data_IF_005371182148
#
_entry.id   IF_005371182148
#
_cell.length_a   1.000
_cell.length_b   1.000
_cell.length_c   1.000
_cell.angle_alpha   90.00
_cell.angle_beta   90.00
_cell.angle_gamma   90.00
#
_symmetry.space_group_name_H-M   'P 1'
#
loop_
_entity.id
_entity.type
_entity.pdbx_description
1 polymer ?
#
# COMPACT_ATOMS: atom_id res chain seq x y z
N UNK A 1 2.51 4.96 27.92
CA UNK A 1 1.00 5.31 27.29
C UNK A 1 1.64 4.21 25.59
N UNK A 2 0.39 2.89 25.44
CA UNK A 2 0.83 2.13 24.67
C UNK A 2 0.47 3.36 23.43
N UNK A 3 1.33 2.35 22.51
CA UNK A 3 1.29 2.61 21.11
C UNK A 3 0.43 2.95 20.20
N UNK A 4 -0.21 3.93 19.40
CA UNK A 4 -1.23 3.56 18.76
C UNK A 4 -0.77 3.62 16.88
N UNK A 5 -1.77 3.72 16.15
CA UNK A 5 -1.57 4.06 14.34
C UNK A 5 -1.47 5.04 14.26
N UNK A 6 -1.71 5.90 15.01
CA UNK A 6 -1.45 7.59 15.14
C UNK A 6 0.32 7.37 15.68
N UNK A 7 0.41 6.93 16.65
CA UNK A 7 1.75 7.17 17.30
C UNK A 7 2.84 6.55 15.61
N UNK A 8 2.49 5.26 14.75
CA UNK A 8 3.27 5.10 13.76
C UNK A 8 3.12 6.12 12.62
N UNK A 9 2.04 6.20 12.46
CA UNK A 9 2.14 7.30 11.46
C UNK A 9 2.69 8.42 11.73
N UNK A 10 3.03 9.12 12.52
CA UNK A 10 3.72 10.32 13.07
C UNK A 10 5.57 9.79 12.87
N UNK A 11 5.28 8.37 13.15
CA UNK A 11 7.08 8.29 12.43
C UNK A 11 7.50 7.80 11.08
N UNK A 12 6.20 7.59 10.27
CA UNK A 12 6.84 7.74 8.71
C UNK A 12 7.66 8.85 7.85
N UNK A 13 7.48 9.79 8.68
CA UNK A 13 8.40 10.71 7.63
C UNK A 13 9.80 10.67 7.87
N UNK A 14 10.20 9.99 9.29
CA UNK A 14 11.39 9.66 9.61
C UNK A 14 11.74 8.18 9.23
N UNK A 15 10.79 7.59 9.34
CA UNK A 15 11.51 6.20 8.59
C UNK A 15 11.69 6.05 7.05
N UNK A 16 10.54 6.85 6.03
CA UNK A 16 11.00 7.43 4.86
C UNK A 16 12.39 8.35 4.67
N UNK A 17 12.97 9.12 5.38
CA UNK A 17 13.57 9.82 4.85
C UNK A 17 15.11 8.44 5.67
N UNK A 18 14.94 7.99 6.34
CA UNK A 18 16.40 6.95 6.86
C UNK A 18 16.44 5.91 5.21
N UNK A 19 14.93 5.42 4.88
CA UNK A 19 15.40 4.90 3.86
C UNK A 19 15.76 5.53 2.46
N UNK A 20 15.76 6.60 2.37
CA UNK A 20 16.28 7.75 1.59
C UNK A 20 17.86 8.05 1.44
N UNK A 21 18.41 8.18 2.86
CA UNK A 21 19.36 8.59 3.25
C UNK A 21 20.65 7.00 3.20
N UNK A 22 20.20 6.12 3.32
CA UNK A 22 20.76 4.91 2.96
C UNK A 22 20.60 4.36 1.84
N UNK A 23 19.81 4.81 0.61
CA UNK A 23 20.33 4.19 -0.29
C UNK A 23 21.59 4.56 -1.03
N UNK A 24 22.06 3.64 -2.03
CA UNK A 24 21.48 2.24 -2.19
C UNK A 24 21.88 0.79 -0.84
N UNK A 25 22.47 1.33 0.04
CA UNK A 25 22.87 0.74 0.40
C UNK A 25 22.04 -0.87 1.10
N UNK A 26 22.91 -2.01 1.32
CA UNK A 26 21.95 -3.34 1.33
C UNK A 26 20.74 -3.31 0.43
N UNK A 27 20.39 -2.47 -0.82
CA UNK A 27 19.22 -3.32 -1.81
C UNK A 27 19.97 -4.13 -2.74
N UNK A 28 19.56 -5.28 -3.16
CA UNK A 28 19.15 -5.75 -4.58
C UNK A 28 19.30 -5.25 -5.84
N UNK A 29 19.78 -5.55 -6.53
CA UNK A 29 19.23 -5.07 -7.89
C UNK A 29 18.87 -6.35 -9.24
N UNK A 30 17.70 -6.05 -9.19
CA UNK A 30 17.43 -7.08 -10.12
C UNK A 30 17.83 -7.78 -11.72
N UNK A 31 19.22 -7.22 -11.73
CA UNK A 31 19.82 -7.53 -13.05
C UNK A 31 19.15 -7.63 -14.36
N UNK A 32 19.81 -9.02 -14.64
CA UNK A 32 18.61 -9.14 -16.10
C UNK A 32 17.76 -9.64 -16.18
N UNK A 33 16.96 -9.83 -14.99
CA UNK A 33 15.55 -10.28 -14.62
C UNK A 33 14.30 -9.62 -15.50
N UNK A 34 13.46 -10.39 -16.55
CA UNK A 34 12.52 -9.69 -17.20
C UNK A 34 11.26 -9.63 -16.91
N UNK A 35 11.30 -10.72 -15.65
CA UNK A 35 9.63 -11.11 -15.62
C UNK A 35 10.04 -11.12 -13.96
N UNK A 36 9.04 -10.86 -12.83
CA UNK A 36 9.13 -10.76 -11.61
C UNK A 36 7.63 -11.29 -11.31
N UNK A 37 7.37 -12.87 -10.30
CA UNK A 37 5.58 -12.92 -9.90
C UNK A 37 6.25 -12.40 -8.24
N UNK A 38 5.66 -11.65 -8.12
CA UNK A 38 5.25 -10.89 -6.72
C UNK A 38 4.02 -12.02 -5.75
N UNK A 39 4.77 -12.85 -4.75
CA UNK A 39 3.99 -13.15 -4.08
C UNK A 39 3.38 -12.74 -2.60
N UNK A 40 2.31 -12.13 -2.19
CA UNK A 40 1.89 -11.21 -0.80
C UNK A 40 0.47 -11.11 -0.64
N UNK A 41 0.43 -11.05 0.63
CA UNK A 41 -1.12 -10.94 0.95
C UNK A 41 -1.10 -9.98 1.95
N UNK A 42 -3.00 -9.31 2.04
CA UNK A 42 -3.26 -7.98 2.94
C UNK A 42 -2.36 -6.96 2.33
N UNK A 43 -1.59 -6.00 3.84
CA UNK A 43 -1.06 -5.02 3.20
C UNK A 43 -0.17 -5.11 2.28
N UNK A 44 0.76 -6.13 2.30
CA UNK A 44 1.74 -6.46 1.71
C UNK A 44 1.63 -6.99 0.12
N UNK A 45 0.38 -7.08 -0.35
CA UNK A 45 0.09 -7.21 -1.49
C UNK A 45 -0.31 -5.84 -2.09
N UNK A 46 -0.80 -5.20 -1.41
CA UNK A 46 -1.79 -3.58 -1.76
C UNK A 46 -0.26 -2.66 -1.75
N UNK A 47 0.80 -2.67 -1.03
CA UNK A 47 2.26 -2.53 -0.86
C UNK A 47 2.71 -2.29 -2.49
N UNK A 48 2.60 -3.92 -2.73
CA UNK A 48 3.28 -3.99 -4.05
C UNK A 48 2.66 -3.54 -5.61
N UNK A 49 1.26 -3.54 -5.47
CA UNK A 49 0.55 -2.93 -6.07
C UNK A 49 0.83 -1.55 -6.26
N UNK A 50 1.01 -0.70 -5.17
CA UNK A 50 1.30 0.62 -4.88
C UNK A 50 2.57 1.35 -5.32
N UNK A 51 3.54 0.23 -5.67
CA UNK A 51 5.12 0.30 -5.99
C UNK A 51 5.42 0.03 -7.53
N UNK A 52 4.22 -1.01 -8.05
CA UNK A 52 4.71 -1.96 -9.69
C UNK A 52 4.99 -0.88 -10.73
N UNK A 53 4.01 0.17 -10.76
CA UNK A 53 4.19 0.63 -11.93
C UNK A 53 5.53 1.50 -12.00
N UNK A 54 5.89 2.38 -10.63
CA UNK A 54 7.22 2.95 -11.08
C UNK A 54 8.36 1.91 -11.46
N UNK A 55 8.28 1.04 -10.70
CA UNK A 55 9.26 -0.15 -10.69
C UNK A 55 9.42 -0.75 -12.37
N UNK A 56 8.37 -0.91 -12.93
CA UNK A 56 8.17 -1.14 -14.45
C UNK A 56 8.52 0.05 -15.35
N UNK A 57 7.93 0.99 -14.98
CA UNK A 57 8.63 1.97 -15.52
C UNK A 57 10.03 2.31 -15.43
N UNK A 58 11.04 2.36 -14.57
CA UNK A 58 12.31 2.41 -14.73
C UNK A 58 13.13 1.31 -15.12
N UNK A 59 12.43 0.11 -14.50
CA UNK A 59 13.77 -0.97 -15.00
C UNK A 59 12.87 -2.11 -16.74
N UNK A 60 11.31 -1.92 -17.27
CA UNK A 60 11.26 -2.78 -17.88
C UNK A 60 11.20 -3.81 -17.30
N UNK A 61 10.88 -4.23 -16.16
CA UNK A 61 10.61 -5.66 -16.06
C UNK A 61 9.14 -5.73 -15.54
N UNK A 62 8.79 -6.75 -16.29
CA UNK A 62 6.81 -7.24 -16.13
C UNK A 62 6.71 -7.80 -14.67
N UNK A 63 5.62 -7.17 -13.76
CA UNK A 63 5.47 -7.52 -12.34
C UNK A 63 4.37 -8.07 -12.32
N UNK A 64 4.00 -9.54 -12.61
CA UNK A 64 2.92 -9.90 -11.93
C UNK A 64 2.36 -10.08 -10.31
N UNK A 65 1.63 -9.71 -9.64
CA UNK A 65 1.34 -9.43 -8.78
C UNK A 65 -0.02 -10.66 -8.36
N UNK A 66 0.74 -11.19 -7.14
CA UNK A 66 -0.62 -12.43 -7.35
C UNK A 66 -0.71 -12.81 -5.53
N UNK A 67 -2.12 -13.57 -5.06
CA UNK A 67 -2.30 -14.10 -3.64
C UNK A 67 -1.38 -15.73 -3.54
N UNK A 68 -0.67 -15.45 -2.50
CA UNK A 68 0.46 -17.01 -3.05
C UNK A 68 -0.68 -18.33 -2.72
N UNK A 69 -1.56 -18.00 -1.94
CA UNK A 69 -2.39 -18.93 -1.65
C UNK A 69 -3.20 -19.66 -3.06
N UNK A 70 -3.91 -18.21 -3.72
CA UNK A 70 -4.46 -18.94 -5.07
C UNK A 70 -4.02 -19.07 -5.82
N UNK A 71 -2.45 -18.75 -5.57
CA UNK A 71 -1.76 -19.51 -7.17
C UNK A 71 -1.42 -20.45 -6.70
N UNK A 72 -0.54 -21.08 -5.29
CA UNK A 72 -0.52 -22.57 -5.00
C UNK A 72 -1.14 -23.18 -5.62
N UNK A 73 -2.23 -22.99 -5.77
CA UNK A 73 -3.77 -23.81 -5.75
C UNK A 73 -4.48 -23.77 -7.13
N UNK A 74 -4.22 -23.27 -7.80
CA UNK A 74 -4.92 -22.67 -9.29
C UNK A 74 -4.32 -21.87 -10.35
N UNK A 75 -3.32 -21.42 -9.94
CA UNK A 75 -2.12 -20.54 -10.95
C UNK A 75 -1.73 -21.63 -11.78
N UNK A 76 -0.84 -21.39 -13.06
CA UNK A 76 -0.03 -22.38 -14.00
C UNK A 76 0.83 -21.55 -13.30
N UNK A 77 2.44 -22.56 -13.04
CA UNK A 77 3.63 -21.49 -13.39
C UNK A 77 3.70 -20.97 -14.84
N UNK A 78 4.31 -20.16 -15.09
CA UNK A 78 5.01 -19.33 -16.06
C UNK A 78 6.53 -19.55 -16.12
N UNK A 79 6.92 -20.35 -17.01
CA UNK A 79 8.66 -20.73 -16.92
C UNK A 79 9.44 -19.62 -17.72
N UNK A 80 8.40 -18.35 -17.77
CA UNK A 80 9.80 -16.76 -18.25
C UNK A 80 10.14 -16.30 -17.02
N UNK A 81 9.10 -16.53 -15.82
CA UNK A 81 9.35 -15.89 -14.50
C UNK A 81 10.77 -16.42 -14.05
N UNK A 82 11.90 -14.96 -14.21
CA UNK A 82 12.88 -14.91 -14.06
C UNK A 82 13.77 -15.00 -12.08
N UNK A 83 12.56 -14.16 -11.23
CA UNK A 83 12.50 -13.90 -10.23
C UNK A 83 11.05 -14.54 -9.40
N UNK A 84 11.14 -14.81 -8.32
CA UNK A 84 9.89 -14.79 -7.25
C UNK A 84 10.40 -14.06 -6.04
N UNK A 85 9.27 -13.22 -5.88
CA UNK A 85 9.82 -12.38 -4.67
C UNK A 85 8.41 -12.29 -4.23
N UNK A 86 8.84 -12.35 -2.50
CA UNK A 86 7.70 -13.00 -1.44
C UNK A 86 7.94 -11.54 -0.79
N UNK A 87 6.67 -11.15 -0.59
CA UNK A 87 7.23 -9.91 0.77
C UNK A 87 5.79 -10.39 2.03
N UNK A 88 6.29 -10.41 3.32
CA UNK A 88 5.65 -10.46 4.12
C UNK A 88 6.31 -9.87 5.31
N UNK A 89 5.96 -8.56 6.00
CA UNK A 89 6.51 -7.50 6.80
C UNK A 89 6.77 -8.80 8.03
N UNK A 90 5.69 -9.82 8.50
CA UNK A 90 6.33 -10.46 9.63
C UNK A 90 7.03 -11.39 9.24
N UNK A 91 7.15 -12.07 8.14
CA UNK A 91 7.69 -13.32 7.63
C UNK A 91 7.14 -14.40 8.17
N UNK A 92 6.23 -14.48 8.37
CA UNK A 92 5.58 -16.13 9.41
C UNK A 92 4.74 -16.18 8.77
N UNK A 93 3.81 -15.39 7.44
CA UNK A 93 2.64 -16.14 6.76
C UNK A 93 3.33 -17.53 6.21
N UNK A 94 2.12 -18.38 6.06
CA UNK A 94 2.12 -19.68 5.95
C UNK A 94 1.76 -20.11 4.34
N UNK A 95 0.96 -19.21 4.01
CA UNK A 95 0.72 -19.51 2.56
C UNK A 95 1.96 -18.92 1.69
N UNK A 96 3.03 -17.80 2.06
CA UNK A 96 3.56 -17.42 1.44
C UNK A 96 4.90 -18.49 1.65
N UNK A 97 5.34 -19.16 2.61
CA UNK A 97 6.37 -19.65 3.30
C UNK A 97 6.13 -20.76 2.03
N UNK A 98 5.13 -21.74 1.93
CA UNK A 98 4.48 -22.62 1.13
C UNK A 98 4.61 -22.74 -0.32
N UNK A 99 4.09 -21.83 -0.54
CA UNK A 99 4.24 -21.25 -2.16
C UNK A 99 5.76 -20.87 -2.66
N UNK A 100 6.51 -20.16 -1.89
CA UNK A 100 7.65 -20.08 -2.39
C UNK A 100 8.50 -21.28 -2.09
N UNK A 101 8.31 -22.25 -0.94
CA UNK A 101 9.15 -23.66 -1.32
C UNK A 101 8.73 -24.46 -2.38
N UNK A 102 7.49 -23.96 -2.31
CA UNK A 102 7.05 -25.06 -3.61
C UNK A 102 8.10 -24.71 -5.17
N UNK A 103 7.82 -23.81 -5.49
CA UNK A 103 8.19 -22.72 -6.14
C UNK A 103 9.79 -22.90 -6.26
N UNK A 104 10.74 -23.53 -5.17
CA UNK A 104 11.73 -23.90 -5.48
C UNK A 104 12.07 -24.74 -5.47
N UNK A 105 11.33 -25.72 -5.22
CA UNK A 105 11.86 -27.36 -5.22
C UNK A 105 11.31 -27.61 -6.42
N UNK A 106 10.43 -27.24 -7.10
CA UNK A 106 9.48 -27.79 -8.64
C UNK A 106 10.34 -27.13 -9.71
N UNK A 107 10.50 -25.86 -10.02
CA UNK A 107 11.61 -24.97 -10.80
C UNK A 107 12.90 -24.38 -10.97
N UNK A 108 13.08 -24.56 -9.29
CA UNK A 108 14.52 -23.80 -9.18
C UNK A 108 14.21 -22.58 -9.33
N UNK A 109 13.93 -21.87 -9.40
CA UNK A 109 13.37 -20.23 -9.64
C UNK A 109 14.12 -19.73 -8.68
N UNK A 110 14.78 -18.61 -9.15
CA UNK A 110 15.79 -17.72 -7.86
C UNK A 110 14.39 -16.72 -7.35
N UNK A 111 14.82 -16.71 -5.81
CA UNK A 111 13.70 -16.59 -4.91
C UNK A 111 14.25 -15.20 -4.13
N UNK A 112 13.44 -14.40 -3.61
CA UNK A 112 13.82 -13.09 -2.79
C UNK A 112 12.40 -13.00 -2.16
N UNK A 113 12.94 -12.65 -0.40
CA UNK A 113 12.10 -12.08 0.36
C UNK A 113 11.74 -10.90 1.13
N UNK A 114 10.70 -10.02 1.60
CA UNK A 114 10.85 -8.98 2.10
C UNK A 114 10.33 -9.01 3.20
N UNK A 115 11.16 -8.55 4.15
CA UNK A 115 10.45 -8.85 5.49
C UNK A 115 11.11 -7.54 6.66
N UNK A 116 9.66 -7.06 7.87
CA UNK A 116 10.63 -6.37 8.98
C UNK A 116 11.68 -7.60 9.86
N UNK A 117 11.77 -8.66 9.60
CA UNK A 117 12.42 -9.70 10.66
C UNK A 117 13.33 -10.39 9.77
N UNK A 118 14.38 -10.13 10.09
CA UNK A 118 15.55 -11.14 9.04
C UNK A 118 15.84 -12.32 10.03
N UNK A 119 14.96 -12.91 10.97
CA UNK A 119 14.98 -14.06 11.85
C UNK A 119 14.41 -14.34 11.50
N UNK A 120 12.96 -13.82 10.63
CA UNK A 120 11.80 -15.01 10.48
C UNK A 120 11.98 -15.95 9.75
N UNK A 121 10.82 -17.26 9.09
CA UNK A 121 11.38 -18.00 8.39
C UNK A 121 11.17 -17.45 6.78
N UNK A 122 10.39 -16.46 6.50
CA UNK A 122 10.50 -16.18 5.27
C UNK A 122 12.48 -16.32 4.77
N UNK A 123 12.94 -15.17 5.80
CA UNK A 123 14.11 -14.83 5.58
C UNK A 123 15.15 -15.95 5.22
N UNK A 124 14.66 -16.79 6.14
CA UNK A 124 15.95 -18.44 6.18
C UNK A 124 15.21 -19.26 4.91
N UNK A 125 14.24 -19.04 4.21
CA UNK A 125 13.60 -19.62 3.02
C UNK A 125 14.20 -19.35 1.50
N UNK A 126 14.10 -18.26 1.63
CA UNK A 126 14.72 -17.55 0.28
C UNK A 126 15.96 -17.31 -0.03
N UNK A 127 16.28 -16.99 -1.44
CA UNK A 127 17.53 -17.00 -1.54
C UNK A 127 18.60 -15.56 -1.35
N UNK A 128 17.66 -14.52 -1.22
CA UNK A 128 18.05 -13.45 -1.06
C UNK A 128 17.05 -12.90 -0.08
N UNK A 129 17.34 -12.33 0.99
CA UNK A 129 16.73 -11.37 2.00
C UNK A 129 16.63 -9.73 2.15
N UNK A 130 15.75 -9.41 1.87
CA UNK A 130 15.38 -7.66 1.81
C UNK A 130 14.60 -7.12 3.64
N UNK A 131 15.40 -6.40 4.18
CA UNK A 131 14.89 -5.37 5.18
C UNK A 131 14.07 -4.34 4.66
N UNK A 132 12.83 -4.79 5.52
CA UNK A 132 11.95 -3.31 4.94
C UNK A 132 12.32 -2.32 5.84
N UNK A 133 12.95 -2.34 6.67
CA UNK A 133 13.54 -1.39 7.33
C UNK A 133 12.94 -0.31 8.27
N UNK A 134 11.60 -0.55 8.82
CA UNK A 134 10.56 0.11 9.12
C UNK A 134 10.70 0.53 10.54
N UNK A 135 11.40 -0.16 11.30
CA UNK A 135 11.48 -0.48 12.52
C UNK A 135 10.12 -1.28 13.42
N UNK A 136 10.10 -1.29 14.34
CA UNK A 136 9.10 -2.23 15.27
C UNK A 136 7.83 -0.85 15.40
N UNK A 137 6.36 -2.30 15.06
CA UNK A 137 5.41 -1.57 14.78
C UNK A 137 4.46 -2.55 15.80
N UNK A 138 3.66 -2.58 16.52
CA UNK A 138 3.07 -3.36 17.38
C UNK A 138 1.71 -3.22 17.68
N UNK A 139 1.14 -2.59 16.61
CA UNK A 139 -0.65 -2.20 16.50
C UNK A 139 -0.72 -3.26 15.39
N UNK A 140 -1.59 -4.07 15.54
CA UNK A 140 -2.15 -4.80 14.54
C UNK A 140 -2.47 -4.03 13.19
N UNK A 141 -2.68 -3.36 13.36
CA UNK A 141 -2.62 -2.11 11.73
C UNK A 141 -1.57 -1.74 11.15
N UNK A 142 -0.88 -2.62 10.45
CA UNK A 142 -0.08 -1.94 10.21
C UNK A 142 -0.55 -0.29 9.21
N UNK A 143 1.00 0.53 9.36
CA UNK A 143 1.08 1.85 8.76
C UNK A 143 2.13 2.28 8.39
N UNK A 144 3.19 2.60 9.19
CA UNK A 144 4.48 2.79 8.47
C UNK A 144 5.38 1.75 7.90
N UNK A 145 4.84 0.33 8.37
CA UNK A 145 5.47 -0.68 7.56
C UNK A 145 4.80 -1.00 6.21
N UNK A 146 4.10 -0.53 5.83
CA UNK A 146 3.15 -0.48 4.86
C UNK A 146 3.85 0.77 3.65
N UNK A 147 4.06 1.99 4.24
CA UNK A 147 4.99 2.94 3.69
C UNK A 147 6.38 2.27 3.04
N UNK A 148 6.85 1.87 4.49
CA UNK A 148 8.40 1.49 4.43
C UNK A 148 8.85 0.34 3.11
N UNK A 149 7.24 -0.49 3.20
CA UNK A 149 7.70 -1.57 1.62
C UNK A 149 7.37 -0.78 0.76
N UNK A 150 6.67 0.24 0.52
CA UNK A 150 6.16 0.44 -1.04
C UNK A 150 7.36 1.77 -1.18
N UNK A 151 8.55 2.60 -0.23
CA UNK A 151 9.75 3.00 -0.40
C UNK A 151 10.64 1.78 -0.86
N UNK A 152 11.06 0.49 -0.11
CA UNK A 152 11.68 -0.52 -0.44
C UNK A 152 11.76 -0.55 -1.57
N UNK A 153 10.37 -1.29 -2.37
CA UNK A 153 10.56 -1.57 -3.93
C UNK A 153 10.72 -0.44 -5.05
N UNK A 154 10.15 0.53 -4.23
CA UNK A 154 10.77 1.83 -5.60
C UNK A 154 12.30 2.17 -5.15
N UNK A 155 12.89 1.74 -4.10
CA UNK A 155 14.33 2.16 -3.97
C UNK A 155 15.26 0.75 -5.36
N UNK A 156 14.41 -0.33 -5.09
CA UNK A 156 15.07 -1.34 -5.58
C UNK A 156 15.12 -1.65 -7.36
N UNK A 157 13.57 -0.51 -7.32
CA UNK A 157 13.70 -0.67 -8.64
C UNK A 157 14.53 0.61 -9.66
N UNK A 158 14.61 1.64 -8.46
CA UNK A 158 15.56 2.88 -8.84
C UNK A 158 16.89 2.39 -9.07
N UNK A 159 17.35 1.60 -8.04
CA UNK A 159 18.93 1.03 -8.32
C UNK A 159 18.71 -0.02 -9.17
N UNK A 160 18.12 -0.57 -9.71
CA UNK A 160 18.31 -1.48 -10.62
C UNK A 160 18.22 -0.94 -12.14
N UNK A 161 17.31 0.06 -12.05
CA UNK A 161 17.06 0.75 -13.71
C UNK A 161 18.14 1.54 -13.80
N UNK A 162 19.14 2.02 -12.82
CA UNK A 162 20.51 2.48 -12.75
C UNK A 162 21.68 1.69 -12.65
N UNK A 163 21.66 0.79 -12.06
CA UNK A 163 22.60 -0.62 -12.43
C UNK A 163 22.80 -0.94 -13.67
N UNK A 164 21.06 -1.10 -13.88
CA UNK A 164 21.41 -1.79 -15.45
C UNK A 164 21.38 -0.66 -16.43
N UNK A 165 21.41 0.52 -16.60
CA UNK A 165 22.02 1.69 -17.29
C UNK A 165 21.14 2.38 -18.27
N UNK A 166 19.73 1.49 -17.58
CA UNK A 166 18.45 2.61 -18.00
C UNK A 166 18.17 3.99 -17.58
N UNK A 167 19.33 4.28 -16.80
CA UNK A 167 18.97 5.93 -15.88
C UNK A 167 20.49 6.35 -15.52
N UNK A 168 20.69 7.48 -16.21
CA UNK A 168 21.76 8.32 -16.44
C UNK A 168 21.64 8.42 -14.67
N UNK A 169 23.22 8.95 -13.78
CA UNK A 169 22.82 9.06 -12.84
C UNK A 169 22.12 10.45 -12.26
N UNK A 170 22.02 11.41 -13.57
CA UNK A 170 21.39 12.52 -13.18
C UNK A 170 19.55 12.25 -13.18
N UNK A 171 19.47 11.55 -13.56
CA UNK A 171 18.07 10.77 -13.70
C UNK A 171 17.66 10.42 -12.61
N UNK A 172 18.95 9.43 -12.24
CA UNK A 172 18.58 8.67 -10.60
C UNK A 172 18.44 10.06 -10.00
N UNK A 173 19.37 10.89 -9.73
CA UNK A 173 19.33 12.12 -8.65
C UNK A 173 17.82 12.66 -9.08
N UNK A 174 16.97 12.67 -9.88
CA UNK A 174 15.68 13.50 -10.46
C UNK A 174 14.78 12.87 -9.67
N UNK A 175 15.02 11.22 -9.46
CA UNK A 175 13.74 10.39 -9.30
C UNK A 175 13.92 10.42 -7.70
N UNK A 176 15.54 10.44 -7.00
CA UNK A 176 15.82 11.05 -5.61
C UNK A 176 14.92 11.99 -4.92
N UNK A 177 15.60 12.95 -5.62
CA UNK A 177 14.65 14.20 -5.08
C UNK A 177 13.22 14.66 -4.80
N UNK A 178 12.42 13.34 -5.73
CA UNK A 178 11.13 13.21 -6.21
C UNK A 178 10.61 12.89 -4.96
N UNK A 179 11.42 11.21 -4.91
CA UNK A 179 11.15 10.84 -3.20
C UNK A 179 10.94 11.84 -1.84
N UNK A 180 12.41 12.04 -1.95
CA UNK A 180 12.53 12.84 -0.88
C UNK A 180 11.41 14.52 -1.04
N UNK A 181 11.23 14.91 -1.97
CA UNK A 181 10.22 15.78 -1.34
C UNK A 181 8.61 15.13 -1.15
N UNK A 182 8.33 14.15 -1.85
CA UNK A 182 7.64 13.19 -0.90
C UNK A 182 7.12 12.97 0.27
N UNK A 183 8.27 12.75 1.02
CA UNK A 183 8.53 11.85 2.31
C UNK A 183 8.88 13.21 2.91
N UNK A 184 9.24 14.63 2.66
CA UNK A 184 9.19 15.84 3.43
C UNK A 184 8.12 16.19 3.85
N UNK A 185 6.78 16.22 2.92
CA UNK A 185 5.54 16.60 2.77
C UNK A 185 4.70 16.12 3.75
N UNK A 186 4.98 14.85 4.33
CA UNK A 186 4.34 13.64 5.29
C UNK A 186 3.85 14.81 6.42
N UNK A 187 4.86 15.70 7.23
CA UNK A 187 3.71 16.09 8.50
C UNK A 187 2.92 17.34 8.15
N UNK A 188 2.88 18.17 6.84
CA UNK A 188 2.03 18.81 6.03
C UNK A 188 0.71 18.35 5.98
N UNK A 189 0.54 17.11 5.00
CA UNK A 189 -0.09 15.86 5.28
C UNK A 189 -1.18 15.57 6.12
N UNK A 190 -0.51 14.80 7.40
CA UNK A 190 -0.81 14.62 8.51
C UNK A 190 -1.81 15.57 8.80
N UNK A 191 -1.17 17.00 9.03
CA UNK A 191 -1.80 18.49 9.63
C UNK A 191 -3.05 18.18 8.71
N UNK A 192 -3.43 18.49 7.19
CA UNK A 192 -3.56 18.62 6.12
C UNK A 192 -5.06 17.96 6.56
N UNK A 193 -4.80 16.67 7.29
CA UNK A 193 -5.74 15.37 7.35
C UNK A 193 -6.59 15.41 8.34
N UNK A 194 -5.75 15.99 9.54
CA UNK A 194 -6.28 16.05 10.76
C UNK A 194 -7.19 17.20 10.77
N UNK A 195 -7.03 18.54 9.83
CA UNK A 195 -8.12 19.22 9.78
C UNK A 195 -9.36 18.97 8.99
N UNK A 196 -8.84 18.24 7.45
CA UNK A 196 -9.55 17.66 6.84
C UNK A 196 -11.02 16.72 7.87
N UNK A 197 -10.63 15.95 8.80
CA UNK A 197 -11.48 14.93 9.75
C UNK A 197 -11.97 16.19 10.59
N UNK A 198 -11.64 16.89 11.57
CA UNK A 198 -11.69 18.26 12.02
C UNK A 198 -13.25 18.31 11.58
N UNK A 199 -13.81 18.29 10.03
CA UNK A 199 -14.49 19.29 9.55
C UNK A 199 -15.48 18.45 9.30
N UNK A 200 -15.14 17.15 8.68
CA UNK A 200 -15.91 15.83 7.98
C UNK A 200 -16.66 14.77 9.67
N UNK A 201 -15.89 15.00 10.56
CA UNK A 201 -16.12 14.07 11.44
C UNK A 201 -17.69 13.12 12.06
N UNK A 202 -17.80 14.65 12.02
CA UNK A 202 -19.83 13.53 11.63
C UNK A 202 -20.32 12.99 10.55
N UNK A 203 -19.98 13.24 9.39
CA UNK A 203 -20.35 12.87 8.53
C UNK A 203 -19.56 11.52 8.14
N UNK A 204 -18.28 11.53 8.06
CA UNK A 204 -17.58 9.94 8.14
C UNK A 204 -17.90 9.03 9.33
N UNK A 205 -17.97 9.53 10.72
CA UNK A 205 -18.79 8.95 11.50
C UNK A 205 -20.32 7.74 11.31
N UNK A 206 -20.63 8.71 10.85
CA UNK A 206 -22.07 8.41 10.74
C UNK A 206 -21.93 7.41 9.47
N UNK A 207 -21.03 7.59 8.72
CA UNK A 207 -21.20 6.36 7.52
C UNK A 207 -21.28 4.93 7.79
N UNK A 208 -22.36 4.43 7.28
CA UNK A 208 -22.82 2.59 6.91
C UNK A 208 -21.60 1.73 5.99
N UNK A 209 -21.13 2.63 5.19
CA UNK A 209 -20.29 1.79 3.81
C UNK A 209 -19.09 3.06 3.61
N UNK A 210 -18.01 2.61 3.20
CA UNK A 210 -17.01 3.53 2.33
C UNK A 210 -16.79 2.59 1.08
N UNK A 211 -16.57 3.51 -0.11
CA UNK A 211 -15.85 3.10 -1.42
C UNK A 211 -15.04 4.08 -1.51
N UNK A 212 -13.88 3.62 -2.33
CA UNK A 212 -12.41 4.06 -3.06
C UNK A 212 -12.42 4.23 -4.30
N UNK A 213 -12.19 4.74 -4.86
CA UNK A 213 -12.32 4.80 -6.47
C UNK A 213 -11.20 5.29 -7.12
N UNK A 214 -10.07 4.41 -7.86
CA UNK A 214 -8.97 4.73 -8.17
C UNK A 214 -8.62 4.19 -9.17
N UNK A 215 -7.17 4.17 -9.93
CA UNK A 215 -6.61 3.87 -11.37
C UNK A 215 -5.38 3.73 -11.00
N UNK A 216 -4.65 3.19 -12.00
CA UNK A 216 -3.25 2.81 -11.87
C UNK A 216 -2.63 2.83 -10.62
N UNK A 217 -1.13 3.54 -10.42
CA UNK A 217 -0.48 3.24 -9.10
C UNK A 217 -1.61 3.93 -8.03
N UNK A 218 -2.83 4.56 -8.16
CA UNK A 218 -3.27 4.29 -6.82
C UNK A 218 -4.30 3.30 -6.65
N UNK A 219 -4.43 1.94 -7.27
CA UNK A 219 -4.86 0.99 -6.93
C UNK A 219 -4.70 -0.10 -5.63
N UNK A 220 -3.23 0.22 -5.58
CA UNK A 220 -2.54 -0.18 -4.06
C UNK A 220 -3.39 0.62 -3.19
N UNK A 221 -3.55 1.92 -3.34
CA UNK A 221 -3.90 2.84 -2.02
C UNK A 221 -5.03 2.46 -1.94
N UNK A 222 -6.50 1.83 -2.70
CA UNK A 222 -7.83 2.37 -2.78
C UNK A 222 -8.02 1.29 -1.94
N UNK A 223 -7.23 -0.11 -2.38
CA UNK A 223 -7.02 -1.64 -1.74
C UNK A 223 -6.46 -1.39 -0.32
N UNK A 224 -5.47 -0.58 0.47
CA UNK A 224 -5.51 -0.50 1.53
C UNK A 224 -6.39 0.35 2.23
N UNK A 225 -6.97 1.71 1.80
CA UNK A 225 -8.21 1.60 2.78
C UNK A 225 -9.26 0.89 2.65
N UNK A 226 -9.33 0.02 1.50
CA UNK A 226 -10.25 -1.15 1.73
C UNK A 226 -10.01 -2.14 3.23
N UNK A 227 -9.34 -2.19 3.27
CA UNK A 227 -8.17 -3.25 4.58
C UNK A 227 -7.82 -2.45 5.63
N UNK A 228 -7.65 -0.91 5.82
CA UNK A 228 -7.89 -0.25 6.71
C UNK A 228 -9.02 -0.20 7.41
N UNK A 229 -10.23 0.20 6.84
CA UNK A 229 -11.36 0.24 6.61
C UNK A 229 -12.09 -0.83 7.33
N UNK A 230 -11.98 -1.73 6.76
CA UNK A 230 -12.89 -3.12 7.43
C UNK A 230 -11.67 -3.37 8.62
N UNK A 231 -10.74 -3.79 8.84
CA UNK A 231 -9.49 -4.17 10.27
C UNK A 231 -10.02 -2.91 11.28
N UNK A 232 -9.99 -1.67 11.08
CA UNK A 232 -10.20 -0.56 12.06
C UNK A 232 -11.80 -0.15 12.24
N UNK A 233 -12.34 0.35 11.25
CA UNK A 233 -13.52 1.24 11.57
C UNK A 233 -14.63 0.06 11.22
N UNK A 234 -14.37 -1.32 10.73
CA UNK A 234 -15.56 -2.30 10.73
C UNK A 234 -16.47 -2.08 10.14
N UNK A 235 -17.13 -1.70 9.19
CA UNK A 235 -18.31 -1.24 8.62
C UNK A 235 -17.46 -1.43 7.22
N UNK A 236 -18.59 -2.53 5.74
CA UNK A 236 -18.54 -2.92 4.61
C UNK A 236 -17.52 -1.17 3.75
N UNK A 237 -16.34 -1.52 3.15
CA UNK A 237 -15.50 -0.72 2.74
C UNK A 237 -14.72 -1.55 0.99
N UNK A 238 -14.31 -1.04 0.25
CA UNK A 238 -14.15 -1.10 -0.69
C UNK A 238 -13.66 -0.54 -1.32
N UNK A 239 -12.03 -0.74 -1.97
CA UNK A 239 -11.82 -0.33 -3.21
C UNK A 239 -11.78 -0.42 -4.59
N UNK A 240 -12.27 0.19 -5.44
CA UNK A 240 -13.09 -0.54 -6.67
C UNK A 240 -12.34 0.71 -7.77
N UNK A 241 -11.48 -0.05 -8.72
CA UNK A 241 -10.22 0.28 -9.88
C UNK A 241 -11.97 1.10 -10.82
N UNK A 242 -11.29 1.95 -11.54
CA UNK A 242 -12.21 3.57 -11.43
C UNK A 242 -13.55 2.54 -13.15
N UNK A 243 -12.56 1.81 -14.01
CA UNK A 243 -13.47 0.96 -14.88
C UNK A 243 -13.92 -0.10 -14.43
N UNK A 244 -13.82 -0.77 -13.27
CA UNK A 244 -14.68 -1.86 -13.06
C UNK A 244 -15.81 -1.30 -11.98
N UNK A 245 -15.31 -0.26 -11.48
CA UNK A 245 -16.80 0.63 -10.86
C UNK A 245 -17.97 0.28 -11.86
N UNK A 246 -16.95 1.00 -12.56
CA UNK A 246 -18.88 1.68 -13.96
C UNK A 246 -19.24 0.26 -14.61
N UNK A 247 -19.03 -0.86 -14.31
CA UNK A 247 -19.50 -2.26 -14.86
C UNK A 247 -19.98 -3.09 -13.55
N UNK A 248 -21.07 -2.74 -12.92
CA UNK A 248 -21.44 -3.11 -11.70
C UNK A 248 -22.11 -2.09 -10.74
N UNK A 249 -20.43 -2.16 -9.90
CA UNK A 249 -20.92 -1.68 -8.59
C UNK A 249 -21.06 0.18 -8.20
N UNK A 250 -21.23 0.47 -9.26
CA UNK A 250 -22.13 1.53 -8.74
C UNK A 250 -24.02 1.36 -8.57
N UNK A 251 -24.40 0.69 -9.26
CA UNK A 251 -25.78 0.17 -8.92
C UNK A 251 -26.28 0.13 -7.41
N UNK A 252 -25.30 0.05 -6.36
CA UNK A 252 -25.38 -0.46 -5.09
C UNK A 252 -25.57 1.10 -4.46
N UNK A 253 -24.88 2.30 -5.43
CA UNK A 253 -24.78 3.36 -4.66
C UNK A 253 -26.25 4.16 -4.17
N UNK A 254 -26.04 4.76 -3.13
CA UNK A 254 -27.23 5.42 -2.56
C UNK A 254 -27.07 6.41 -2.15
N UNK A 255 -27.99 7.56 -1.17
CA UNK A 255 -27.51 8.93 -0.55
C UNK A 255 -26.62 8.34 1.28
N UNK A 256 -26.41 7.52 1.33
CA UNK A 256 -25.89 7.21 2.51
C UNK A 256 -24.52 6.46 2.85
N UNK A 257 -23.76 6.34 1.20
CA UNK A 257 -22.81 5.74 1.04
C UNK A 257 -21.44 6.92 0.98
N UNK A 258 -20.67 6.83 1.19
CA UNK A 258 -19.53 7.51 1.49
C UNK A 258 -18.64 7.35 0.25
N UNK A 259 -17.83 8.25 -0.58
CA UNK A 259 -17.05 7.38 -1.64
C UNK A 259 -15.69 8.90 -1.89
N UNK A 260 -14.81 8.45 -2.04
CA UNK A 260 -13.45 8.83 -2.28
C UNK A 260 -12.81 8.48 -3.30
N UNK A 261 -12.93 9.60 -4.06
CA UNK A 261 -12.00 9.79 -5.39
C UNK A 261 -10.82 9.96 -5.42
N UNK A 262 -9.76 9.52 -6.56
CA UNK A 262 -8.35 9.59 -6.24
C UNK A 262 -8.13 10.08 -7.52
N UNK A 263 -8.30 11.65 -7.41
CA UNK A 263 -7.81 12.89 -8.48
C UNK A 263 -6.32 13.21 -8.41
N UNK A 264 -5.41 12.39 -9.31
CA UNK A 264 -4.37 12.44 -9.58
C UNK A 264 -4.30 13.04 -10.98
N UNK A 265 -3.21 13.57 -11.09
CA UNK A 265 -3.15 14.12 -12.99
C UNK A 265 -1.89 12.81 -13.41
N UNK A 266 -2.96 12.51 -14.50
CA UNK A 266 -2.90 11.54 -15.37
C UNK A 266 -3.85 10.78 -16.43
N UNK A 267 -3.58 10.61 -17.74
CA UNK A 267 -4.01 10.75 -18.66
C UNK A 267 -5.80 10.17 -18.79
N UNK A 268 -6.15 9.76 -17.81
CA UNK A 268 -7.61 8.96 -18.06
C UNK A 268 -8.49 9.56 -16.97
N UNK A 269 -7.91 11.26 -15.91
CA UNK A 269 -8.12 11.93 -14.99
C UNK A 269 -9.58 12.49 -15.63
N UNK A 270 -9.63 12.89 -16.25
CA UNK A 270 -10.72 13.24 -16.62
C UNK A 270 -11.99 12.17 -16.82
N UNK A 271 -12.01 10.86 -16.91
CA UNK A 271 -12.84 10.03 -17.05
C UNK A 271 -13.47 9.56 -15.62
N UNK A 272 -12.47 9.78 -14.26
CA UNK A 272 -12.62 10.02 -13.19
C UNK A 272 -13.27 11.43 -12.74
N UNK A 273 -13.43 12.17 -13.25
CA UNK A 273 -13.88 13.17 -12.50
C UNK A 273 -15.36 13.06 -13.22
N UNK A 274 -15.72 12.71 -14.66
CA UNK A 274 -16.63 12.86 -15.25
C UNK A 274 -17.91 11.59 -14.00
N UNK A 275 -16.96 11.06 -13.95
CA UNK A 275 -17.79 9.63 -12.78
C UNK A 275 -18.07 10.25 -11.49
N UNK A 276 -17.07 11.10 -10.79
CA UNK A 276 -17.25 12.04 -9.54
C UNK A 276 -18.47 12.70 -9.81
N UNK A 277 -18.35 13.33 -10.91
CA UNK A 277 -19.85 14.68 -10.53
C UNK A 277 -21.03 13.89 -11.32
N UNK A 278 -21.06 12.17 -11.50
CA UNK A 278 -21.98 11.83 -11.82
C UNK A 278 -22.58 11.09 -10.55
N UNK A 279 -21.79 10.54 -9.67
CA UNK A 279 -21.96 10.02 -8.23
C UNK A 279 -22.92 11.40 -7.17
N UNK A 280 -22.13 12.28 -7.49
CA UNK A 280 -22.74 13.25 -6.93
C UNK A 280 -23.86 13.54 -7.03
N UNK A 281 -24.87 13.48 -8.21
CA UNK A 281 -26.23 13.67 -7.90
C UNK A 281 -26.74 12.41 -7.27
N UNK A 282 -26.24 11.11 -6.85
CA UNK A 282 -27.12 10.02 -6.14
C UNK A 282 -26.91 9.82 -4.37
N UNK A 283 -25.51 10.80 -4.39
CA UNK A 283 -25.16 10.55 -2.61
C UNK A 283 -24.45 12.03 -2.43
N UNK A 284 -24.54 12.84 -1.42
CA UNK A 284 -24.01 14.11 -1.02
C UNK A 284 -23.08 13.91 -0.54
N UNK A 285 -22.37 12.85 -0.59
CA UNK A 285 -21.02 12.09 0.41
C UNK A 285 -20.44 11.74 -0.85
N UNK A 286 -19.59 12.45 -1.26
CA UNK A 286 -18.35 12.37 -2.34
C UNK A 286 -17.25 13.06 -1.69
N UNK A 287 -16.13 12.61 -2.03
CA UNK A 287 -15.13 13.81 -1.45
C UNK A 287 -14.20 13.27 -2.43
N UNK A 288 -12.79 13.95 -3.04
CA UNK A 288 -11.98 13.69 -3.60
C UNK A 288 -10.33 14.27 -2.63
N UNK A 289 -9.51 12.84 -3.30
CA UNK A 289 -8.10 12.88 -2.91
C UNK A 289 -7.10 13.74 -4.13
N UNK A 290 -6.44 14.78 -3.80
CA UNK A 290 -5.30 15.29 -5.15
C UNK A 290 -4.39 15.64 -3.94
N UNK A 291 -3.12 15.64 -5.06
CA UNK A 291 -1.54 15.82 -5.00
C UNK A 291 -1.36 17.35 -4.46
N UNK A 292 -1.83 18.23 -5.24
CA UNK A 292 -1.84 19.75 -5.20
C UNK A 292 -2.60 19.95 -4.03
N UNK A 293 -2.97 21.62 -5.04
CA UNK A 293 -4.18 22.03 -4.06
C UNK A 293 -5.43 22.60 -4.48
N UNK A 294 -6.40 22.84 -3.56
CA UNK A 294 -7.63 22.56 -4.25
C UNK A 294 -8.51 23.89 -3.41
N UNK A 295 -9.32 24.54 -3.81
CA UNK A 295 -10.04 25.26 -3.08
C UNK A 295 -11.54 24.92 -3.09
N UNK A 296 -11.61 23.55 -3.33
CA UNK A 296 -12.92 22.58 -2.97
C UNK A 296 -12.81 21.99 -1.43
N UNK A 297 -13.57 22.22 -0.68
CA UNK A 297 -13.76 21.49 0.88
C UNK A 297 -14.00 20.43 0.82
N UNK A 298 -14.59 19.60 0.07
CA UNK A 298 -14.88 18.42 -0.11
C UNK A 298 -13.63 17.68 -1.00
N UNK A 299 -13.04 18.52 -1.72
CA UNK A 299 -11.05 17.66 -1.67
C UNK A 299 -10.33 18.13 -0.65
N UNK A 300 -9.40 16.83 -0.11
CA UNK A 300 -8.22 16.74 0.60
C UNK A 300 -7.13 17.01 -0.05
N UNK A 301 -6.76 18.12 -0.60
CA UNK A 301 -5.42 18.67 -1.32
C UNK A 301 -4.26 18.37 -0.55
N UNK A 302 -3.27 17.39 -1.19
CA UNK A 302 -2.55 17.43 0.02
C UNK A 302 -0.81 18.90 -0.05
N UNK A 303 -1.11 19.18 -1.01
CA UNK A 303 -0.29 20.38 -1.23
C UNK A 303 1.05 20.11 -2.10
N UNK A 304 1.14 19.15 -2.32
CA UNK A 304 2.94 18.24 -3.03
C UNK A 304 1.96 18.44 -4.44
N UNK A 305 3.30 18.85 -5.64
CA UNK A 305 3.79 18.21 -6.65
C UNK A 305 4.45 17.48 -7.14
N UNK A 306 4.20 15.69 -7.02
CA UNK A 306 4.97 14.61 -7.18
C UNK A 306 4.33 13.98 -8.62
N UNK A 307 5.15 13.58 -9.08
CA UNK A 307 4.13 12.39 -10.38
C UNK A 307 3.16 11.27 -9.96
N UNK A 308 2.35 10.68 -10.61
CA UNK A 308 1.47 9.86 -9.98
C UNK A 308 2.17 8.46 -9.64
N UNK A 309 3.09 8.11 -10.06
CA UNK A 309 4.08 6.94 -10.12
C UNK A 309 4.49 6.55 -8.61
N UNK A 310 4.59 7.97 -7.53
CA UNK A 310 4.95 7.93 -6.57
C UNK A 310 3.69 7.97 -5.52
N UNK A 311 2.88 8.89 -6.15
CA UNK A 311 1.39 9.08 -5.39
C UNK A 311 1.10 8.55 -4.40
N UNK A 312 0.97 7.17 -4.47
CA UNK A 312 0.67 5.64 -3.60
C UNK A 312 1.19 6.19 -1.92
N UNK A 313 2.68 6.55 -1.95
CA UNK A 313 2.98 6.80 -0.85
C UNK A 313 2.82 7.72 -0.10
N UNK A 314 1.91 9.11 -0.60
CA UNK A 314 1.22 9.82 0.09
C UNK A 314 -0.08 9.62 0.64
N UNK A 315 -0.69 9.26 -1.31
CA UNK A 315 -2.00 9.11 -0.89
C UNK A 315 -2.79 7.66 -0.09
N UNK A 316 -1.67 7.60 0.65
CA UNK A 316 -2.35 6.31 1.42
C UNK A 316 -2.60 6.91 2.81
N UNK A 317 -1.58 7.63 3.63
CA UNK A 317 -1.39 8.57 4.78
C UNK A 317 -2.51 9.12 5.20
N UNK A 318 -3.83 9.90 4.40
CA UNK A 318 -4.97 10.29 4.88
C UNK A 318 -5.89 8.83 5.18
N UNK A 319 -6.38 7.98 4.65
CA UNK A 319 -6.76 6.77 4.74
C UNK A 319 -6.00 6.72 5.56
N UNK A 320 -5.08 6.54 6.57
CA UNK A 320 -4.68 5.44 7.62
C UNK A 320 -5.26 6.53 8.78
N UNK A 321 -4.76 7.76 8.71
CA UNK A 321 -5.49 8.62 9.76
C UNK A 321 -7.01 8.64 10.02
N UNK A 322 -7.70 8.58 8.51
CA UNK A 322 -9.39 8.54 8.56
C UNK A 322 -9.26 7.39 9.47
N UNK A 323 -8.76 5.95 9.00
CA UNK A 323 -9.71 5.05 9.16
C UNK A 323 -9.42 4.67 11.08
N UNK A 324 -7.84 5.30 11.62
CA UNK A 324 -7.78 5.75 13.24
C UNK A 324 -9.23 6.30 14.00
N UNK A 325 -9.22 7.45 13.28
CA UNK A 325 -10.47 8.76 13.86
C UNK A 325 -11.76 8.14 13.86
N UNK A 326 -12.21 7.05 12.48
CA UNK A 326 -13.17 6.88 12.40
C UNK A 326 -13.43 5.82 13.48
N UNK A 327 -12.90 4.99 13.50
CA UNK A 327 -12.57 4.10 14.16
C UNK A 327 -12.45 4.13 15.89
N UNK A 328 -12.29 5.23 16.37
CA UNK A 328 -12.20 5.66 17.97
C UNK A 328 -13.86 6.54 18.19
N UNK A 329 -14.28 6.79 16.81
CA UNK A 329 -15.47 8.40 16.84
C UNK A 329 -16.78 6.65 17.03
N UNK A 330 -16.63 5.98 16.45
CA UNK A 330 -17.58 4.63 16.11
C UNK A 330 -17.43 3.81 17.03
N UNK A 331 -16.11 4.47 18.60
CA UNK A 331 -16.33 3.12 20.07
C UNK A 331 -15.32 2.51 19.58
N UNK A 332 -15.20 2.29 18.56
CA UNK A 332 -13.72 0.55 18.46
C UNK A 332 -12.47 0.79 19.43
N UNK A 333 -12.56 0.17 19.98
CA UNK A 333 -11.23 0.33 21.26
C UNK A 333 -10.31 -0.54 20.17
N UNK A 334 -9.75 0.19 19.44
CA UNK A 334 -7.75 -0.56 18.35
C UNK A 334 -6.93 -1.37 19.17
N UNK A 335 -6.63 -0.61 20.30
CA UNK A 335 -5.21 -0.54 21.14
C UNK A 335 -5.85 -2.43 21.64
N UNK A 336 -7.11 -2.78 21.87
CA UNK A 336 -7.59 -4.28 22.64
C UNK A 336 -8.03 -4.85 21.36
N UNK A 337 -7.09 -5.76 21.23
CA UNK A 337 -7.33 -6.58 19.71
C UNK A 337 -8.41 -7.31 19.92
N UNK A 338 -9.42 -7.80 19.25
CA UNK A 338 -9.76 -9.15 19.01
C UNK A 338 -9.92 -10.32 18.29
N UNK A 339 -10.55 -11.18 17.74
CA UNK A 339 -10.02 -12.64 17.73
C UNK A 339 -8.92 -13.04 17.27
N UNK A 340 -8.13 -12.70 18.84
CA UNK A 340 -6.43 -13.73 19.29
C UNK A 340 -6.47 -14.77 18.21
N UNK A 341 -7.22 -15.44 18.71
CA UNK A 341 -7.19 -16.53 18.05
C UNK A 341 -7.06 -17.35 16.62
N UNK A 342 -8.11 -16.40 15.84
CA UNK A 342 -7.68 -16.55 14.51
C UNK A 342 -6.71 -16.54 13.53
N UNK A 343 -5.71 -16.65 13.82
CA UNK A 343 -4.50 -16.99 13.31
C UNK A 343 -3.82 -18.38 13.71
N UNK A 344 -3.99 -18.72 14.77
CA UNK A 344 -3.97 -19.87 14.68
C UNK A 344 -4.61 -20.93 14.56
N UNK A 345 -5.85 -20.47 14.79
CA UNK A 345 -7.33 -21.41 14.09
C UNK A 345 -7.13 -21.75 12.82
N UNK A 346 -6.97 -20.44 12.02
CA UNK A 346 -6.87 -20.76 10.50
C UNK A 346 -5.89 -21.26 10.11
N UNK A 347 -4.51 -21.49 10.79
CA UNK A 347 -2.93 -21.99 10.64
C UNK A 347 -2.33 -20.82 9.22
N UNK A 348 -2.63 -19.36 9.78
CA UNK A 348 -2.11 -18.83 8.62
C UNK A 348 -0.88 -17.98 8.97
N UNK A 349 -0.25 -18.51 10.13
CA UNK A 349 1.08 -17.73 10.98
C UNK A 349 1.93 -19.17 11.30
N UNK A 350 2.91 -19.18 11.32
CA UNK A 350 3.67 -19.72 11.94
C UNK A 350 3.71 -19.99 13.30
N UNK A 351 3.44 -18.72 13.89
CA UNK A 351 3.58 -18.46 15.32
C UNK A 351 2.25 -17.51 15.35
N UNK A 352 1.80 -17.37 16.60
CA UNK A 352 1.42 -16.27 17.02
C UNK A 352 1.91 -15.17 17.10
N UNK A 353 1.27 -14.09 16.31
CA UNK A 353 2.04 -12.29 16.60
C UNK A 353 2.02 -11.47 17.68
N UNK A 354 3.49 -11.14 17.95
CA UNK A 354 3.27 -9.94 19.34
C UNK A 354 3.12 -9.15 19.34
N UNK A 355 1.71 -8.87 19.84
CA UNK A 355 1.11 -8.04 19.89
C UNK A 355 0.65 -7.27 21.66
N UNK A 356 1.39 -6.59 21.83
CA UNK A 356 1.23 -6.85 22.97
C UNK A 356 0.39 -4.82 23.68
#
# INVERSE_FOLDING_TARGET
MKPTMMTYIHQQPEVLSNLLANYPEGLPALGAAKSVLVLATGSSINAALSAKYYVERLTGVRISVQEPFHFQHYEQWDPTTDLVFAISQSGESTSTLAAIEALKQQHGVATWGMTSKMASPLAQTVDYAVEIRSGEERVGYVTKGYLATIMTLMLIGLHSARQSGRLSAEQEQQELAMLQRGAAALPDIIARTETFWQRWQADLTAAPRFISIGFGPALGVIKEMETKFSETVRVPSQGIELEAFMHGPYFEINPQHRLFFIDVDAPVRERLRVLRDYEQRVTPHVWSLCLGESNDERTLALGVEVSEWIAPLLLVVPFQILAHHIAEAKGNNLPQRIFTDFGVSMKSKTKPGDYD
#
